data_IF_324387814366
#
_entry.id   IF_324387814366
#
_cell.length_a   1.000
_cell.length_b   1.000
_cell.length_c   1.000
_cell.angle_alpha   90.00
_cell.angle_beta   90.00
_cell.angle_gamma   90.00
#
_symmetry.space_group_name_H-M   'P 1'
#
loop_
_entity.id
_entity.type
_entity.pdbx_description
1 polymer ?
#
# COMPACT_ATOMS: atom_id res chain seq x y z
N UNK A 1 0.85 0.16 10.47
CA UNK A 1 -0.10 -1.39 11.06
C UNK A 1 -0.17 -2.14 10.13
N UNK A 2 0.63 -3.43 10.40
CA UNK A 2 0.44 -4.54 9.55
C UNK A 2 -1.15 -5.53 9.94
N UNK A 3 -2.09 -4.95 8.87
CA UNK A 3 -3.15 -5.70 9.67
C UNK A 3 -2.89 -6.76 8.12
N UNK A 4 -3.34 -8.02 8.80
CA UNK A 4 -4.09 -9.34 8.04
C UNK A 4 -5.31 -8.57 7.28
N UNK A 5 -5.46 -8.44 6.34
CA UNK A 5 -6.47 -8.31 5.45
C UNK A 5 -7.80 -9.68 5.18
N UNK A 6 -7.43 -11.04 5.17
CA UNK A 6 -8.15 -11.52 5.05
C UNK A 6 -9.03 -11.77 3.86
N UNK A 7 -8.34 -11.43 3.00
CA UNK A 7 -8.94 -11.74 1.50
C UNK A 7 -9.64 -10.18 1.03
N UNK A 8 -10.68 -10.22 0.18
CA UNK A 8 -11.13 -9.15 -0.27
C UNK A 8 -11.92 -8.02 0.96
N UNK A 9 -12.99 -8.68 1.70
CA UNK A 9 -13.48 -8.37 3.21
C UNK A 9 -12.61 -7.66 4.16
N UNK A 10 -11.87 -7.78 4.51
CA UNK A 10 -10.83 -7.16 5.52
C UNK A 10 -9.90 -6.44 4.92
N UNK A 11 -9.66 -6.48 3.26
CA UNK A 11 -9.02 -5.50 2.71
C UNK A 11 -10.10 -4.03 2.32
N UNK A 12 -11.52 -4.91 2.48
CA UNK A 12 -12.23 -3.25 2.58
C UNK A 12 -12.33 -2.68 3.55
N UNK A 13 -12.15 -3.83 4.86
CA UNK A 13 -12.21 -3.13 6.08
C UNK A 13 -11.14 -2.25 6.22
N UNK A 14 -10.05 -2.63 5.98
CA UNK A 14 -8.86 -1.62 6.76
C UNK A 14 -8.90 -0.41 5.47
N UNK A 15 -9.48 -0.44 4.17
CA UNK A 15 -9.71 1.16 3.43
C UNK A 15 -10.86 1.89 4.29
N UNK A 16 -11.85 1.15 4.56
CA UNK A 16 -13.09 2.07 5.25
C UNK A 16 -12.49 2.39 6.70
N UNK A 17 -11.82 1.59 7.72
CA UNK A 17 -10.99 2.70 8.71
C UNK A 17 -10.11 3.60 8.16
N UNK A 18 -9.26 3.61 7.02
CA UNK A 18 -8.59 4.33 6.67
C UNK A 18 -9.45 5.27 6.36
N UNK A 19 -10.46 5.29 5.57
CA UNK A 19 -11.11 6.47 5.18
C UNK A 19 -11.38 7.49 6.27
N UNK A 20 -12.20 6.58 7.00
CA UNK A 20 -12.87 7.00 8.57
C UNK A 20 -11.33 8.25 9.21
N UNK A 21 -10.34 7.12 9.12
CA UNK A 21 -9.32 8.23 10.27
C UNK A 21 -8.55 9.60 9.07
N UNK A 22 -8.84 9.52 7.90
CA UNK A 22 -8.82 10.23 7.40
C UNK A 22 -9.69 11.73 7.30
N UNK A 23 -10.69 11.05 7.66
CA UNK A 23 -12.02 11.79 7.50
C UNK A 23 -11.86 12.89 9.04
N UNK A 24 -11.76 12.36 10.24
CA UNK A 24 -11.31 12.93 11.57
C UNK A 24 -10.42 13.65 11.55
N UNK A 25 -9.42 13.98 10.38
CA UNK A 25 -8.58 14.61 10.36
C UNK A 25 -8.69 15.73 9.49
N UNK A 26 -10.27 16.22 9.30
CA UNK A 26 -10.29 17.05 7.61
C UNK A 26 -10.03 16.67 6.45
N UNK A 27 -9.35 15.17 6.19
CA UNK A 27 -8.72 14.92 5.07
C UNK A 27 -10.09 14.22 4.67
N UNK A 28 -10.07 13.85 3.00
CA UNK A 28 -10.84 13.08 2.45
C UNK A 28 -10.01 12.70 1.10
N UNK A 29 -10.03 11.10 1.38
CA UNK A 29 -9.59 10.15 0.03
C UNK A 29 -10.44 10.80 -1.01
N UNK A 30 -9.83 10.98 -2.18
CA UNK A 30 -10.47 11.38 -3.45
C UNK A 30 -10.51 10.70 -4.13
N UNK A 31 -9.50 9.41 -4.88
CA UNK A 31 -8.86 8.34 -5.32
C UNK A 31 -8.01 7.46 -4.43
N UNK A 32 -8.23 6.05 -4.75
CA UNK A 32 -7.52 4.94 -4.76
C UNK A 32 -7.67 4.18 -5.37
N UNK A 33 -6.42 4.22 -6.10
CA UNK A 33 -6.49 3.12 -7.52
C UNK A 33 -5.25 2.08 -7.00
N UNK A 34 -5.64 0.56 -7.14
CA UNK A 34 -4.70 -0.88 -7.21
C UNK A 34 -4.39 -1.04 -8.52
N UNK A 35 -3.01 -0.98 -9.11
CA UNK A 35 -2.39 -1.13 -10.27
C UNK A 35 -2.18 -2.98 -10.29
N UNK A 36 -1.88 -2.85 -11.76
CA UNK A 36 -1.26 -4.75 -11.57
C UNK A 36 -0.32 -4.80 -11.14
N UNK A 37 0.16 -5.87 -10.66
CA UNK A 37 1.33 -6.18 -9.98
C UNK A 37 2.38 -6.40 -11.04
N UNK A 38 3.40 -5.48 -10.53
CA UNK A 38 4.55 -5.39 -11.50
C UNK A 38 5.46 -6.62 -11.32
N UNK A 39 5.67 -7.60 -10.50
CA UNK A 39 5.98 -8.32 -10.75
C UNK A 39 5.59 -10.30 -9.33
N UNK A 40 5.86 -11.12 -9.59
CA UNK A 40 5.36 -12.30 -8.85
C UNK A 40 6.39 -12.82 -8.43
N UNK A 41 6.41 -13.64 -7.66
CA UNK A 41 6.94 -14.87 -7.13
C UNK A 41 6.87 -15.89 -6.29
N UNK A 42 7.17 -16.91 -6.57
CA UNK A 42 6.64 -18.07 -5.19
C UNK A 42 7.73 -18.76 -4.23
N UNK A 43 7.76 -18.16 -3.18
CA UNK A 43 8.72 -18.49 -2.32
C UNK A 43 8.04 -19.07 -0.99
N UNK A 44 9.32 -20.14 -0.49
CA UNK A 44 8.66 -20.71 0.90
C UNK A 44 7.09 -21.29 1.07
N UNK A 45 6.12 -21.33 -0.01
CA UNK A 45 5.13 -21.81 0.29
C UNK A 45 3.93 -20.57 0.21
N UNK A 46 4.93 -19.43 -0.50
CA UNK A 46 3.47 -17.81 -0.35
C UNK A 46 3.97 -17.37 -1.90
N UNK A 47 3.34 -16.99 -2.15
CA UNK A 47 2.99 -16.08 -3.47
C UNK A 47 3.47 -14.00 -2.72
N UNK A 48 4.27 -13.82 -3.27
CA UNK A 48 4.78 -12.81 -2.98
C UNK A 48 4.51 -11.63 -4.50
N UNK A 49 4.06 -10.31 -4.31
CA UNK A 49 3.92 -9.67 -5.81
C UNK A 49 4.51 -8.10 -4.90
N UNK A 50 4.62 -7.48 -6.07
CA UNK A 50 4.89 -5.88 -5.79
C UNK A 50 3.53 -5.10 -6.81
N UNK A 51 2.86 -4.39 -5.70
CA UNK A 51 1.36 -3.84 -6.35
C UNK A 51 1.48 -2.66 -5.79
N UNK A 52 1.58 -1.92 -7.18
CA UNK A 52 1.72 -0.34 -7.14
C UNK A 52 0.26 -0.05 -7.16
N UNK A 53 0.52 1.35 -6.13
CA UNK A 53 -0.67 2.02 -5.26
C UNK A 53 -1.00 3.66 -5.67
N UNK A 54 -1.92 3.88 -6.45
CA UNK A 54 -1.87 5.31 -6.32
C UNK A 54 -3.18 5.74 -5.25
N UNK A 55 -2.63 6.79 -4.30
CA UNK A 55 -3.81 7.51 -3.52
C UNK A 55 -4.06 8.63 -4.19
N UNK A 56 -4.93 9.41 -3.94
CA UNK A 56 -5.20 11.36 -3.77
C UNK A 56 -5.92 11.63 -2.68
N UNK A 57 -5.76 12.57 -1.57
CA UNK A 57 -6.42 12.64 -0.49
C UNK A 57 -5.85 14.70 -0.82
N UNK A 58 -7.66 14.99 -0.75
CA UNK A 58 -7.92 16.28 -0.55
C UNK A 58 -7.66 16.64 1.12
N UNK A 59 -6.99 17.75 1.25
CA UNK A 59 -6.55 18.41 2.37
C UNK A 59 -6.60 19.56 2.09
N UNK A 60 -6.86 20.40 2.81
CA UNK A 60 -7.17 22.46 3.30
C UNK A 60 -6.37 22.65 2.18
N UNK A 61 -5.97 23.58 1.22
CA UNK A 61 -5.48 24.45 0.12
C UNK A 61 -4.83 23.21 -0.82
N UNK A 62 -5.27 22.05 -1.27
CA UNK A 62 -4.96 21.52 -2.18
C UNK A 62 -5.40 19.80 -2.27
N UNK A 63 -4.52 19.46 -3.02
CA UNK A 63 -4.32 17.43 -3.00
C UNK A 63 -3.48 17.04 -2.50
N UNK A 64 -3.26 15.83 -2.24
CA UNK A 64 -1.80 15.04 -1.95
C UNK A 64 -2.18 14.10 -2.62
N UNK A 65 -1.29 13.70 -3.80
CA UNK A 65 -0.96 12.59 -5.04
C UNK A 65 0.28 11.62 -4.33
N UNK A 66 -0.10 10.07 -4.23
CA UNK A 66 0.85 9.67 -3.61
C UNK A 66 1.01 8.58 -4.96
N UNK A 67 2.26 7.60 -4.61
CA UNK A 67 2.52 6.73 -5.63
C UNK A 67 3.13 6.13 -4.64
N UNK A 68 2.46 4.72 -4.24
CA UNK A 68 4.05 3.72 -3.15
C UNK A 68 3.87 2.30 -4.11
N UNK A 69 4.87 1.55 -3.99
CA UNK A 69 4.68 0.08 -3.98
C UNK A 69 4.00 -0.35 -2.50
N UNK A 70 2.97 -2.01 -2.64
CA UNK A 70 3.04 -2.46 -1.69
C UNK A 70 3.74 -3.76 -2.09
N UNK A 71 4.40 -4.33 -0.86
CA UNK A 71 4.46 -5.80 -0.95
C UNK A 71 2.56 -6.65 -0.71
N UNK A 72 2.53 -7.55 -1.55
CA UNK A 72 1.30 -8.55 -1.27
C UNK A 72 1.62 -9.37 -1.34
N UNK A 73 1.39 -10.30 0.27
CA UNK A 73 1.73 -11.84 0.25
C UNK A 73 0.27 -12.74 0.44
N UNK A 74 0.53 -13.72 0.06
CA UNK A 74 -0.38 -14.59 0.16
C UNK A 74 0.01 -16.13 0.97
N UNK A 75 -0.22 -17.15 1.36
CA UNK A 75 -0.08 -18.46 1.80
C UNK A 75 -1.01 -18.91 0.80
N UNK A 76 -0.03 -19.95 0.36
CA UNK A 76 -0.84 -20.49 -1.51
C UNK A 76 -1.78 -21.23 -0.66
N UNK A 77 -1.80 -22.18 0.51
CA UNK A 77 -3.05 -22.76 1.37
C UNK A 77 -4.16 -21.98 1.95
N UNK A 78 -3.95 -21.02 2.24
CA UNK A 78 -5.31 -20.42 2.48
C UNK A 78 -5.74 -19.28 2.33
N UNK A 79 -5.44 -18.14 0.61
CA UNK A 79 -5.63 -17.52 -0.45
C UNK A 79 -5.83 -16.30 0.59
N UNK A 80 -4.73 -16.27 2.13
CA UNK A 80 -5.42 -14.94 2.86
C UNK A 80 -3.87 -14.10 2.69
N UNK A 81 -4.30 -12.60 2.08
CA UNK A 81 -3.92 -11.47 1.50
C UNK A 81 -3.30 -10.71 2.77
N UNK A 82 -2.12 -10.59 2.96
CA UNK A 82 -1.56 -9.43 3.72
C UNK A 82 -0.62 -8.31 3.06
N UNK A 83 -0.79 -6.84 3.23
CA UNK A 83 0.29 -6.07 2.25
C UNK A 83 1.00 -5.45 3.35
N UNK A 84 2.32 -5.09 2.96
CA UNK A 84 3.25 -4.50 3.47
C UNK A 84 3.62 -3.13 3.24
N UNK A 85 3.65 -1.95 3.25
CA UNK A 85 3.68 -0.70 2.60
C UNK A 85 4.99 -0.73 2.62
N UNK A 86 5.90 -0.16 1.81
CA UNK A 86 7.27 0.37 1.57
C UNK A 86 8.38 1.58 1.59
N UNK A 87 7.05 2.20 1.42
CA UNK A 87 7.69 3.77 2.04
C UNK A 87 8.40 3.59 3.67
N UNK A 88 9.61 3.60 3.55
CA UNK A 88 10.56 3.75 4.55
C UNK A 88 10.87 2.35 5.38
N UNK A 89 10.45 1.13 4.52
CA UNK A 89 10.56 0.04 4.34
C UNK A 89 13.13 0.04 4.28
N UNK A 90 13.44 -0.18 5.43
CA UNK A 90 15.04 -0.79 5.23
C UNK A 90 15.22 -1.96 4.69
N UNK A 91 15.88 -1.97 3.15
CA UNK A 91 16.13 -3.69 3.34
C UNK A 91 16.86 -4.44 3.88
N UNK A 92 17.44 -4.08 4.82
CA UNK A 92 18.11 -4.25 6.41
C UNK A 92 16.97 -5.28 7.18
N UNK A 93 15.99 -4.55 7.03
CA UNK A 93 15.44 -5.23 7.84
C UNK A 93 13.59 -6.12 7.19
N UNK A 94 14.02 -6.41 6.07
CA UNK A 94 12.69 -6.92 5.36
C UNK A 94 12.14 -7.83 6.19
N UNK A 95 12.94 -9.02 6.78
CA UNK A 95 12.78 -10.44 7.05
C UNK A 95 12.12 -10.05 8.35
N UNK A 96 12.31 -9.13 9.65
CA UNK A 96 11.54 -8.69 10.33
C UNK A 96 10.18 -9.01 10.45
N UNK A 97 9.89 -8.34 9.34
CA UNK A 97 8.47 -8.19 8.85
C UNK A 97 8.24 -9.30 7.56
N UNK A 98 8.40 -9.98 6.80
CA UNK A 98 8.82 -10.93 5.79
C UNK A 98 10.17 -12.11 5.78
N UNK A 99 9.92 -12.77 6.41
CA UNK A 99 10.74 -14.02 7.00
C UNK A 99 11.06 -14.67 5.88
N UNK A 100 10.06 -15.19 4.75
CA UNK A 100 10.72 -15.69 3.90
C UNK A 100 10.62 -15.25 2.59
N UNK A 101 11.16 -13.83 2.69
CA UNK A 101 11.63 -13.29 1.86
C UNK A 101 12.79 -13.77 0.83
N UNK A 102 12.54 -13.91 -0.60
CA UNK A 102 13.93 -14.34 -1.45
C UNK A 102 14.95 -13.66 -2.05
N UNK A 103 14.44 -11.91 -2.05
CA UNK A 103 14.90 -10.89 -2.60
C UNK A 103 14.80 -11.15 -4.29
N UNK A 104 14.21 -12.04 -4.77
CA UNK A 104 13.81 -11.79 -6.13
C UNK A 104 12.87 -10.58 -6.81
N UNK A 105 12.17 -10.31 -5.77
CA UNK A 105 11.50 -8.84 -5.87
C UNK A 105 12.04 -7.69 -5.98
N UNK A 106 13.22 -7.66 -5.21
CA UNK A 106 14.46 -6.58 -5.55
C UNK A 106 13.77 -5.41 -4.66
N UNK A 107 14.59 -4.59 -3.94
CA UNK A 107 14.31 -3.95 -2.85
C UNK A 107 13.75 -2.04 -2.59
N UNK A 108 13.77 -1.75 -4.51
CA UNK A 108 14.37 -0.54 -4.79
C UNK A 108 12.34 -0.86 -5.03
N UNK A 109 11.75 0.30 -3.61
CA UNK A 109 10.68 0.77 -4.04
C UNK A 109 10.22 2.46 -4.17
N UNK A 110 10.09 2.82 -5.98
CA UNK A 110 9.99 3.76 -6.40
C UNK A 110 8.21 4.43 -5.37
N UNK A 111 8.78 5.30 -4.76
CA UNK A 111 7.25 6.08 -4.19
C UNK A 111 7.99 8.19 -4.27
N UNK A 112 6.13 8.11 -4.18
CA UNK A 112 6.61 9.82 -4.92
C UNK A 112 5.36 10.70 -3.83
N UNK A 113 5.27 11.51 -3.46
CA UNK A 113 4.19 12.29 -3.03
C UNK A 113 4.58 14.04 -3.28
N UNK A 114 3.83 14.25 -4.23
CA UNK A 114 3.32 15.52 -4.50
C UNK A 114 2.14 16.36 -4.25
N UNK A 115 2.33 17.61 -3.55
CA UNK A 115 1.24 18.67 -2.93
C UNK A 115 0.77 19.37 -4.12
N UNK A 116 -0.45 19.51 -4.95
CA UNK A 116 -1.08 20.23 -5.42
C UNK A 116 -2.25 21.01 -5.20
N UNK A 117 -1.59 22.36 -5.09
CA UNK A 117 -2.53 23.74 -4.28
C UNK A 117 -3.97 23.44 -4.75
N UNK A 118 -4.64 24.00 -4.44
CA UNK A 118 -6.08 24.66 -4.85
C UNK A 118 -5.93 25.42 -5.61
N UNK A 119 -6.24 26.11 -6.72
CA UNK A 119 -5.97 27.55 -7.13
C UNK A 119 -7.56 28.13 -6.29
N UNK A 120 -6.85 29.11 -6.02
CA UNK A 120 -7.26 30.55 -5.05
C UNK A 120 -8.28 31.34 -6.36
N UNK A 121 -9.87 30.72 -5.95
CA UNK A 121 -10.64 31.35 -6.96
C UNK A 121 -10.55 33.42 -6.12
N UNK A 122 -9.85 33.83 -7.26
CA UNK A 122 -10.01 35.34 -7.21
C UNK A 122 -11.41 35.80 -7.27
#
# INVERSE_FOLDING_TARGET
>A
MLKKSGGKEGLKKALTDAYDLLKMRGMKMTSFEVGKPLKVTHTSGEIHALVPVTSKIHVPKGEIISQVILIAVSDDASGKWYFIETSGLDPKTIHNYLPTWDYTLGLHFDSSKEFVASKSSE
#
